data_IF_587682483573
#
_entry.id   IF_587682483573
#
_cell.length_a   1.000
_cell.length_b   1.000
_cell.length_c   1.000
_cell.angle_alpha   90.00
_cell.angle_beta   90.00
_cell.angle_gamma   90.00
#
_symmetry.space_group_name_H-M   'P 1'
#
loop_
_entity.id
_entity.type
_entity.pdbx_description
1 polymer ?
#
# COMPACT_ATOMS: atom_id res chain seq x y z
N UNK A 1 1.49 8.92 -6.59
CA UNK A 1 0.82 7.42 -5.83
C UNK A 1 -0.73 8.01 -5.00
N UNK A 2 -1.20 7.24 -5.08
CA UNK A 2 -2.86 7.36 -4.66
C UNK A 2 -2.87 6.10 -4.02
N UNK A 3 -4.04 6.00 -2.66
CA UNK A 3 -4.34 4.86 -2.02
C UNK A 3 -6.41 5.40 -2.03
N UNK A 4 -7.23 4.31 -1.86
CA UNK A 4 -8.63 4.84 -2.17
C UNK A 4 -9.66 3.65 -1.75
N UNK A 5 -10.20 4.24 -0.99
CA UNK A 5 -11.28 2.56 -0.55
C UNK A 5 -12.15 1.76 -1.78
N UNK A 6 -11.91 0.67 -1.82
CA UNK A 6 -13.37 0.06 -2.96
C UNK A 6 -13.74 -0.68 -1.94
N UNK A 7 -13.74 -1.32 -0.82
CA UNK A 7 -14.67 -1.87 -0.28
C UNK A 7 -14.14 -2.37 1.46
N UNK A 8 -15.87 -1.90 2.33
CA UNK A 8 -15.46 -2.67 3.51
C UNK A 8 -16.16 -3.30 3.98
N UNK A 9 -16.41 -3.96 4.74
CA UNK A 9 -17.47 -4.86 5.42
C UNK A 9 -18.52 -4.23 6.19
N UNK A 10 -20.09 -3.56 5.58
CA UNK A 10 -20.49 -3.38 6.36
C UNK A 10 -21.21 -3.22 7.90
N UNK A 11 -20.99 -1.79 8.71
CA UNK A 11 -21.01 -2.14 9.77
C UNK A 11 -20.10 -2.48 10.62
N UNK A 12 -18.85 -2.89 9.68
CA UNK A 12 -17.66 -3.31 10.29
C UNK A 12 -17.59 -3.79 12.16
N UNK A 13 -17.45 -2.30 12.43
CA UNK A 13 -16.95 -2.56 14.09
C UNK A 13 -18.09 -3.14 14.98
N UNK A 14 -19.33 -2.93 14.40
CA UNK A 14 -20.12 -3.86 15.09
C UNK A 14 -20.30 -5.21 14.58
N UNK A 15 -19.94 -5.55 13.67
CA UNK A 15 -20.22 -6.82 13.46
C UNK A 15 -18.83 -7.37 14.12
N UNK A 16 -17.81 -7.19 14.27
CA UNK A 16 -16.57 -7.70 15.20
C UNK A 16 -16.95 -7.73 16.54
N UNK A 17 -17.81 -6.97 17.11
CA UNK A 17 -18.34 -6.72 18.60
C UNK A 17 -19.20 -8.02 18.64
N UNK A 18 -20.36 -7.78 17.64
CA UNK A 18 -21.34 -8.71 17.65
C UNK A 18 -20.44 -10.34 17.76
N UNK A 19 -19.40 -10.89 16.80
CA UNK A 19 -18.99 -11.87 17.07
C UNK A 19 -17.88 -12.18 18.05
N UNK A 20 -17.73 -11.16 18.23
CA UNK A 20 -16.41 -11.19 20.10
C UNK A 20 -17.54 -12.12 20.97
N UNK A 21 -18.99 -11.50 20.89
CA UNK A 21 -19.89 -11.86 22.08
C UNK A 21 -20.74 -13.40 21.89
N UNK A 22 -19.96 -14.00 20.79
CA UNK A 22 -21.00 -15.54 20.61
C UNK A 22 -20.98 -16.28 21.72
N UNK A 23 -20.10 -16.28 22.85
CA UNK A 23 -20.39 -16.51 24.39
C UNK A 23 -21.11 -16.15 25.06
N UNK A 24 -21.43 -15.38 24.72
CA UNK A 24 -22.60 -14.37 25.59
C UNK A 24 -23.95 -14.22 24.51
N UNK A 25 -24.81 -15.13 23.80
CA UNK A 25 -25.47 -14.79 22.98
C UNK A 25 -26.90 -13.05 23.32
N UNK A 26 -27.03 -13.37 24.95
CA UNK A 26 -27.72 -12.17 25.13
C UNK A 26 -27.46 -10.86 25.14
N UNK A 27 -25.91 -10.55 24.98
CA UNK A 27 -25.57 -9.24 24.79
C UNK A 27 -24.51 -8.92 23.18
N UNK A 28 -25.00 -10.07 22.65
CA UNK A 28 -24.54 -10.16 21.26
C UNK A 28 -25.25 -8.62 20.77
N UNK A 29 -26.01 -8.58 20.40
CA UNK A 29 -26.64 -7.00 19.67
C UNK A 29 -26.51 -5.50 20.71
N UNK A 30 -25.21 -5.44 21.97
CA UNK A 30 -25.35 -4.03 22.33
C UNK A 30 -24.63 -2.90 21.83
N UNK A 31 -25.40 -1.96 21.64
CA UNK A 31 -24.55 -1.29 21.15
C UNK A 31 -22.87 -0.62 21.10
N UNK A 32 -22.68 -0.62 22.61
CA UNK A 32 -22.25 -0.29 23.29
C UNK A 32 -20.59 -0.91 23.52
N UNK A 33 -19.81 -1.58 21.89
CA UNK A 33 -18.70 -1.92 21.66
C UNK A 33 -17.36 -1.43 21.67
N UNK A 34 -17.60 -0.30 21.98
CA UNK A 34 -16.09 0.57 21.51
C UNK A 34 -15.31 0.42 22.82
N UNK A 35 -15.24 -0.36 24.11
CA UNK A 35 -14.46 -0.71 25.47
C UNK A 35 -14.58 -2.18 24.73
N UNK A 36 -15.39 -3.34 24.57
CA UNK A 36 -14.80 -4.22 24.01
C UNK A 36 -13.73 -4.39 23.01
N UNK A 37 -14.23 -3.76 22.10
CA UNK A 37 -12.76 -3.66 21.19
C UNK A 37 -11.63 -2.98 21.60
N UNK A 38 -11.48 -1.87 22.15
CA UNK A 38 -10.25 -1.56 22.90
C UNK A 38 -9.90 -2.70 23.79
N UNK A 39 -10.19 -3.00 24.55
CA UNK A 39 -10.11 -4.35 25.52
C UNK A 39 -9.48 -5.30 24.58
N UNK A 40 -10.09 -5.66 23.76
CA UNK A 40 -9.34 -6.93 22.53
C UNK A 40 -7.78 -6.54 22.10
N UNK A 41 -7.77 -5.01 21.68
CA UNK A 41 -6.35 -4.84 21.28
C UNK A 41 -5.53 -4.54 22.20
N UNK A 42 -6.04 -4.39 23.31
CA UNK A 42 -4.99 -4.06 24.22
C UNK A 42 -4.65 -5.58 24.92
N UNK A 43 -5.09 -6.57 24.76
CA UNK A 43 -4.98 -7.51 25.16
C UNK A 43 -4.74 -8.67 24.23
N UNK A 44 -4.25 -8.38 22.61
CA UNK A 44 -4.17 -9.18 22.04
C UNK A 44 -4.98 -9.98 21.39
N UNK A 45 -6.17 -9.68 21.57
CA UNK A 45 -7.23 -10.59 21.35
C UNK A 45 -7.74 -10.49 19.85
N UNK A 46 -6.87 -10.86 18.60
CA UNK A 46 -6.44 -10.57 17.42
C UNK A 46 -7.57 -11.49 16.17
N UNK A 47 -8.08 -12.54 16.75
CA UNK A 47 -9.53 -13.16 16.32
C UNK A 47 -10.60 -12.43 16.13
N UNK A 48 -10.80 -11.58 16.68
CA UNK A 48 -12.09 -10.85 16.81
C UNK A 48 -11.85 -9.53 14.87
N UNK A 49 -10.68 -9.06 15.16
CA UNK A 49 -10.35 -8.32 14.05
C UNK A 49 -10.23 -9.07 12.36
N UNK A 50 -10.20 -10.48 12.41
CA UNK A 50 -10.09 -11.35 11.29
C UNK A 50 -11.27 -11.14 10.71
N UNK A 51 -12.94 -10.88 11.35
CA UNK A 51 -13.87 -11.17 10.68
C UNK A 51 -14.70 -9.89 9.90
N UNK A 52 -13.71 -9.28 9.84
CA UNK A 52 -14.16 -7.85 9.35
C UNK A 52 -13.38 -7.38 7.93
N UNK A 53 -12.87 -7.02 6.74
CA UNK A 53 -12.23 -7.05 5.96
C UNK A 53 -11.96 -5.30 5.19
N UNK A 54 -11.62 -4.82 4.69
CA UNK A 54 -11.49 -3.81 3.66
C UNK A 54 -10.19 -3.89 2.76
N UNK A 55 -10.70 -3.36 1.23
CA UNK A 55 -10.18 -3.60 0.21
C UNK A 55 -9.34 -2.38 -0.17
N UNK A 56 -8.16 -1.75 -0.83
CA UNK A 56 -7.62 -0.58 -1.19
C UNK A 56 -7.41 -0.98 -2.56
N UNK A 57 -7.58 0.53 -3.37
CA UNK A 57 -6.88 0.40 -4.46
C UNK A 57 -5.62 1.23 -4.40
N UNK A 58 -4.72 1.02 -4.79
CA UNK A 58 -3.17 1.57 -4.82
C UNK A 58 -2.69 1.57 -6.16
N UNK A 59 -2.58 3.32 -6.22
CA UNK A 59 -1.43 3.36 -7.33
C UNK A 59 0.04 3.56 -6.67
N UNK A 60 0.89 2.80 -7.50
CA UNK A 60 2.02 2.73 -7.03
C UNK A 60 3.01 2.71 -8.38
N UNK A 61 4.35 2.02 -8.04
CA UNK A 61 5.40 1.93 -9.01
C UNK A 61 5.45 0.30 -8.59
N UNK A 62 6.02 -0.22 -9.87
CA UNK A 62 6.57 -1.75 -10.05
C UNK A 62 7.65 -1.73 -8.60
N UNK A 63 8.50 -1.43 -8.68
CA UNK A 63 9.53 -1.29 -7.32
C UNK A 63 8.69 -1.52 -5.80
N UNK A 64 7.61 -0.73 -5.62
CA UNK A 64 7.04 -0.80 -4.21
C UNK A 64 6.24 -1.59 -4.42
N UNK A 65 5.67 -1.98 -5.29
CA UNK A 65 4.39 -3.50 -5.16
C UNK A 65 4.80 -4.67 -5.29
N UNK A 66 6.22 -4.77 -5.54
CA UNK A 66 6.83 -6.09 -5.36
C UNK A 66 7.44 -5.93 -3.53
N UNK A 67 7.64 -4.79 -2.73
CA UNK A 67 7.63 -4.90 -1.32
C UNK A 67 5.98 -5.25 -0.84
N UNK A 68 5.06 -4.29 -1.45
CA UNK A 68 3.71 -4.42 -0.46
C UNK A 68 2.82 -5.89 -0.51
N UNK A 69 3.37 -6.61 -1.83
CA UNK A 69 3.26 -7.73 -2.62
C UNK A 69 3.76 -8.93 -1.53
N UNK A 70 4.56 -8.52 -0.77
CA UNK A 70 5.70 -9.44 0.64
C UNK A 70 4.20 -9.61 1.54
N UNK A 71 3.56 -8.77 1.94
CA UNK A 71 2.60 -8.93 2.83
C UNK A 71 1.92 -10.19 2.89
N UNK A 72 1.98 -11.61 2.85
CA UNK A 72 1.51 -12.76 3.24
C UNK A 72 -0.38 -12.61 3.94
N UNK A 73 -0.60 -11.55 4.47
CA UNK A 73 -1.71 -11.74 4.98
C UNK A 73 -2.94 -11.25 4.29
N UNK A 74 -2.55 -10.62 3.43
CA UNK A 74 -3.64 -9.86 2.10
C UNK A 74 -3.87 -10.76 1.09
N UNK A 75 -4.49 -10.68 0.42
CA UNK A 75 -4.74 -11.38 -1.32
C UNK A 75 -4.86 -9.62 -2.29
N UNK A 76 -4.34 -10.11 -3.44
CA UNK A 76 -3.92 -8.79 -4.43
C UNK A 76 -4.48 -9.40 -5.56
N UNK A 77 -4.57 -8.45 -5.89
CA UNK A 77 -5.02 -8.63 -7.94
C UNK A 77 -3.76 -7.18 -8.28
N UNK A 78 -3.04 -7.15 -9.03
CA UNK A 78 -2.59 -6.42 -10.04
C UNK A 78 -2.67 -6.05 -11.67
N UNK A 79 -2.35 -4.67 -12.23
CA UNK A 79 -1.87 -4.41 -13.17
C UNK A 79 -1.12 -5.60 -14.32
N UNK A 80 -1.63 -6.25 -15.06
CA UNK A 80 -0.88 -7.42 -15.72
C UNK A 80 -0.17 -6.46 -16.57
N UNK A 81 1.16 -6.42 -17.08
CA UNK A 81 1.93 -5.97 -17.96
C UNK A 81 2.05 -7.08 -19.36
N UNK A 82 1.37 -8.55 -19.05
CA UNK A 82 1.19 -9.36 -19.77
C UNK A 82 0.46 -8.99 -20.85
N UNK A 83 -0.50 -8.93 -20.19
CA UNK A 83 -2.21 -8.53 -20.73
C UNK A 83 -2.69 -6.96 -21.16
N UNK A 84 -2.11 -6.29 -20.78
CA UNK A 84 -2.54 -4.68 -21.04
C UNK A 84 -0.95 -4.26 -21.42
N UNK A 85 -0.83 -3.22 -22.08
CA UNK A 85 -0.76 -2.17 -22.64
C UNK A 85 0.15 -1.10 -21.09
N UNK A 86 1.38 -1.14 -20.76
CA UNK A 86 1.91 -0.26 -19.46
C UNK A 86 1.06 1.31 -19.33
N UNK A 87 1.42 1.84 -20.98
CA UNK A 87 0.88 3.41 -20.96
C UNK A 87 -0.79 3.55 -21.11
N UNK A 88 -0.85 1.96 -20.48
CA UNK A 88 -2.62 2.58 -20.36
C UNK A 88 -3.01 3.79 -18.91
N UNK A 89 -1.76 3.11 -18.14
CA UNK A 89 -1.52 4.01 -16.59
C UNK A 89 -0.95 5.34 -16.50
N UNK A 90 -0.04 5.47 -17.35
CA UNK A 90 0.55 6.62 -17.58
C UNK A 90 1.19 6.98 -18.26
N UNK A 91 1.44 7.97 -19.50
CA UNK A 91 2.01 8.17 -20.48
C UNK A 91 3.47 8.46 -20.53
N UNK A 92 3.69 8.42 -19.09
CA UNK A 92 5.47 9.01 -18.56
C UNK A 92 5.58 8.24 -17.31
N UNK A 93 6.46 8.01 -16.77
CA UNK A 93 7.34 7.42 -15.94
C UNK A 93 7.74 8.16 -14.60
N UNK A 94 6.99 8.07 -13.04
CA UNK A 94 7.21 9.61 -12.51
C UNK A 94 8.90 9.18 -12.37
N UNK A 95 9.04 10.45 -11.98
CA UNK A 95 9.88 10.81 -10.89
C UNK A 95 9.96 10.40 -9.57
N UNK A 96 10.90 9.92 -8.51
CA UNK A 96 10.85 9.34 -7.42
C UNK A 96 12.05 10.95 -6.82
N UNK A 97 12.08 10.72 -5.50
CA UNK A 97 13.21 11.55 -4.67
C UNK A 97 14.17 11.08 -4.50
N UNK A 98 15.56 11.64 -4.79
CA UNK A 98 16.67 11.48 -4.56
C UNK A 98 17.08 11.56 -3.32
N UNK A 99 17.86 10.68 -2.52
CA UNK A 99 18.05 10.96 -1.08
C UNK A 99 19.44 10.24 -1.12
N UNK A 100 20.20 10.63 -0.71
CA UNK A 100 21.98 10.16 0.13
C UNK A 100 21.25 8.71 1.30
N UNK A 101 22.18 7.79 0.59
CA UNK A 101 22.35 6.46 1.60
C UNK A 101 22.95 7.09 3.38
N UNK A 102 22.01 6.77 4.08
CA UNK A 102 22.23 6.46 5.59
C UNK A 102 23.43 5.76 5.81
N UNK A 103 24.87 6.04 5.98
CA UNK A 103 25.76 5.10 6.37
C UNK A 103 25.72 4.64 7.74
N UNK A 104 24.53 4.23 8.75
CA UNK A 104 24.37 3.90 10.13
C UNK A 104 23.13 2.77 9.74
N UNK A 105 21.97 3.12 8.98
CA UNK A 105 21.18 2.43 8.53
C UNK A 105 20.82 1.82 6.86
N UNK A 106 21.70 0.88 6.96
CA UNK A 106 21.42 0.30 5.21
C UNK A 106 19.85 0.93 4.53
N UNK A 107 18.88 0.20 5.35
CA UNK A 107 17.26 0.52 5.14
C UNK A 107 16.76 1.88 5.04
N UNK A 108 17.38 3.24 5.51
CA UNK A 108 17.22 4.46 5.38
C UNK A 108 18.01 5.09 4.64
N UNK A 109 17.41 6.54 3.98
CA UNK A 109 17.67 7.14 3.51
C UNK A 109 17.43 8.45 3.83
N UNK A 110 18.36 9.97 3.51
CA UNK A 110 19.11 10.94 3.93
C UNK A 110 18.44 12.17 3.13
N UNK A 111 17.77 13.04 2.99
CA UNK A 111 17.07 14.16 2.17
C UNK A 111 17.98 15.21 2.23
N UNK A 112 19.60 14.93 2.19
CA UNK A 112 20.61 16.07 1.88
C UNK A 112 21.17 16.08 1.21
N UNK A 113 21.17 15.60 -0.08
CA UNK A 113 21.60 15.72 -1.70
C UNK A 113 21.48 17.31 -1.69
N UNK A 114 23.30 17.28 -2.23
CA UNK A 114 23.22 18.95 -2.94
C UNK A 114 22.33 18.73 -4.40
N UNK A 115 21.66 20.18 -4.19
CA UNK A 115 20.29 20.42 -5.16
C UNK A 115 21.06 20.53 -6.43
N UNK A 116 21.87 20.56 -7.24
CA UNK A 116 22.59 20.82 -8.39
C UNK A 116 22.96 19.33 -8.69
N UNK A 117 23.44 18.36 -7.96
CA UNK A 117 23.93 16.81 -7.81
C UNK A 117 22.33 16.18 -8.35
N UNK A 118 21.65 16.89 -7.67
CA UNK A 118 19.71 16.04 -7.65
C UNK A 118 19.40 16.22 -9.10
N UNK A 119 19.39 18.06 -9.10
CA UNK A 119 19.13 17.82 -10.51
C UNK A 119 19.74 17.51 -11.70
N UNK A 120 21.35 17.04 -11.72
CA UNK A 120 22.11 16.53 -12.85
C UNK A 120 21.59 15.38 -12.98
N UNK A 121 21.07 14.20 -11.72
CA UNK A 121 20.43 13.44 -12.24
C UNK A 121 19.12 13.20 -12.33
N UNK A 122 18.12 13.65 -12.16
CA UNK A 122 16.79 13.79 -12.74
C UNK A 122 16.93 14.50 -13.94
N UNK A 123 17.66 15.31 -14.64
CA UNK A 123 17.88 15.37 -16.02
C UNK A 123 18.07 13.96 -16.57
N UNK A 124 19.22 13.22 -16.17
CA UNK A 124 19.23 12.07 -17.05
C UNK A 124 18.61 10.55 -16.14
N UNK A 125 17.79 10.93 -15.29
CA UNK A 125 16.91 10.20 -14.92
C UNK A 125 15.81 9.46 -16.23
N UNK A 126 15.24 11.31 -16.22
CA UNK A 126 14.36 11.74 -16.94
C UNK A 126 14.49 11.15 -18.71
N UNK A 127 15.57 11.07 -19.26
CA UNK A 127 15.95 10.91 -20.14
C UNK A 127 16.25 9.09 -20.37
N UNK A 128 16.01 9.18 -19.56
CA UNK A 128 16.46 6.96 -19.36
C UNK A 128 15.34 6.59 -19.34
N UNK A 129 14.18 7.46 -18.95
CA UNK A 129 12.68 6.94 -18.67
C UNK A 129 11.92 7.10 -19.89
N UNK A 130 12.30 8.43 -20.43
CA UNK A 130 11.48 8.47 -22.28
C UNK A 130 12.27 7.56 -23.09
N UNK A 131 13.58 7.32 -23.30
CA UNK A 131 14.19 6.15 -23.96
C UNK A 131 13.16 4.88 -23.81
N UNK A 132 13.30 4.39 -22.42
CA UNK A 132 12.89 2.67 -22.14
C UNK A 132 11.12 2.87 -22.36
N UNK A 133 10.51 4.31 -22.50
CA UNK A 133 8.97 4.16 -23.16
C UNK A 133 9.13 3.82 -24.75
N UNK A 134 9.77 4.69 -25.22
CA UNK A 134 10.72 4.98 -26.54
C UNK A 134 9.84 3.26 -27.21
N UNK A 135 11.28 2.36 -26.44
CA UNK A 135 11.90 1.36 -26.78
C UNK A 135 10.75 0.26 -26.56
N UNK A 136 10.13 0.30 -25.69
CA UNK A 136 9.21 -0.31 -24.93
C UNK A 136 7.80 -0.22 -26.33
N UNK A 137 7.43 1.12 -26.51
CA UNK A 137 6.18 1.23 -27.51
C UNK A 137 6.66 0.32 -28.82
N UNK A 138 7.99 0.77 -29.37
CA UNK A 138 8.59 0.23 -30.69
C UNK A 138 8.61 -0.80 -30.72
N UNK A 139 8.59 -1.69 -29.21
CA UNK A 139 8.96 -3.28 -29.40
C UNK A 139 7.14 -3.85 -29.62
N UNK A 140 6.56 -3.56 -29.23
CA UNK A 140 4.68 -3.48 -29.67
C UNK A 140 4.37 -3.29 -31.05
N UNK A 141 4.96 -2.06 -31.39
CA UNK A 141 4.88 -1.33 -32.89
C UNK A 141 5.56 -2.78 -33.74
N UNK A 142 6.49 -3.43 -33.20
CA UNK A 142 6.95 -4.10 -34.16
C UNK A 142 6.79 -5.80 -34.02
N UNK A 143 5.31 -6.11 -33.07
CA UNK A 143 4.73 -7.31 -32.94
C UNK A 143 5.28 -8.02 -31.55
N UNK A 144 6.26 -7.26 -30.92
CA UNK A 144 7.06 -8.47 -29.92
C UNK A 144 5.87 -8.27 -28.89
N UNK A 145 5.72 -9.90 -28.23
CA UNK A 145 4.93 -9.87 -26.73
C UNK A 145 5.16 -8.71 -25.94
N UNK A 146 4.14 -8.34 -25.39
CA UNK A 146 3.68 -7.74 -23.52
C UNK A 146 4.84 -8.23 -23.11
N UNK A 147 4.42 -8.94 -22.99
CA UNK A 147 5.50 -10.32 -21.67
C UNK A 147 6.96 -10.58 -21.82
N UNK A 148 7.35 -9.88 -23.31
CA UNK A 148 8.79 -9.63 -23.31
C UNK A 148 9.06 -8.24 -23.40
N UNK A 149 8.30 -7.60 -24.51
CA UNK A 149 8.71 -5.99 -24.04
C UNK A 149 8.66 -5.09 -22.76
N UNK A 150 7.57 -5.91 -21.97
CA UNK A 150 7.79 -5.10 -20.45
C UNK A 150 8.88 -5.04 -19.80
N UNK A 151 9.92 -6.23 -19.92
CA UNK A 151 11.51 -6.32 -19.25
C UNK A 151 12.88 -4.94 -19.94
N UNK A 152 12.06 -4.22 -20.50
CA UNK A 152 12.81 -2.68 -21.06
C UNK A 152 12.43 -1.73 -19.48
N UNK A 153 10.87 -1.85 -19.43
CA UNK A 153 10.46 -1.02 -18.14
C UNK A 153 11.77 -0.98 -17.01
N UNK A 154 11.58 0.50 -16.50
CA UNK A 154 12.57 0.60 -15.75
C UNK A 154 11.36 -0.36 -13.98
N UNK A 155 12.17 -0.21 -13.00
CA UNK A 155 11.53 -0.63 -11.83
C UNK A 155 10.31 0.74 -11.25
N UNK A 156 10.47 1.65 -11.59
CA UNK A 156 9.53 3.27 -11.34
C UNK A 156 8.46 3.24 -11.94
N UNK A 157 8.39 1.93 -13.09
CA UNK A 157 7.21 2.20 -13.78
C UNK A 157 5.77 2.25 -13.08
N UNK A 158 4.77 2.73 -13.65
CA UNK A 158 3.67 3.08 -12.73
C UNK A 158 2.93 1.71 -13.13
N UNK A 159 2.29 1.37 -11.67
CA UNK A 159 0.93 0.36 -11.48
C UNK A 159 0.04 0.52 -10.77
N UNK A 160 -1.12 -0.25 -10.98
CA UNK A 160 -1.97 -0.62 -9.84
C UNK A 160 -2.34 -1.88 -8.96
N UNK A 161 -2.67 -1.20 -8.09
CA UNK A 161 -3.38 -3.08 -7.28
C UNK A 161 -4.00 -2.82 -6.44
N UNK A 162 -4.84 -4.17 -6.47
CA UNK A 162 -6.07 -4.20 -5.10
C UNK A 162 -5.35 -4.76 -4.08
N UNK A 163 -5.51 -4.45 -2.88
CA UNK A 163 -5.01 -5.09 -1.83
C UNK A 163 -6.43 -5.53 -0.45
N UNK A 164 -6.47 -6.48 -0.52
CA UNK A 164 -7.62 -7.01 0.24
C UNK A 164 -7.34 -7.64 1.24
N UNK A 165 -7.62 -7.46 2.93
CA UNK A 165 -7.33 -8.08 4.06
C UNK A 165 -8.49 -7.50 5.29
N UNK A 166 -7.95 -8.30 6.24
CA UNK A 166 -8.73 -8.01 7.41
C UNK A 166 -8.23 -6.93 8.10
N UNK A 167 -9.13 -6.46 9.30
CA UNK A 167 -8.87 -5.43 10.13
C UNK A 167 -7.64 -5.84 10.76
N UNK A 168 -7.49 -6.71 11.30
CA UNK A 168 -6.00 -7.25 12.13
C UNK A 168 -5.00 -7.13 10.90
N UNK A 169 -4.99 -7.87 9.84
CA UNK A 169 -3.95 -7.30 8.84
C UNK A 169 -3.48 -6.25 8.25
N UNK A 170 -4.85 -4.79 8.33
CA UNK A 170 -4.75 -3.77 8.00
C UNK A 170 -3.84 -3.19 9.18
N UNK A 171 -4.00 -3.46 10.62
CA UNK A 171 -3.61 -2.84 11.72
C UNK A 171 -1.77 -3.16 11.72
N UNK A 172 -1.58 -4.78 11.67
CA UNK A 172 -0.21 -4.86 11.45
C UNK A 172 0.67 -4.04 10.06
N UNK A 173 -0.11 -4.57 9.27
CA UNK A 173 0.56 -3.50 7.89
C UNK A 173 0.84 -2.15 8.46
N UNK A 174 0.05 -1.16 8.67
CA UNK A 174 0.20 0.18 8.77
C UNK A 174 1.10 0.55 10.34
N UNK A 175 0.91 -0.35 11.13
CA UNK A 175 1.85 -0.27 12.04
C UNK A 175 3.29 -0.28 12.01
N UNK A 176 3.78 -1.61 10.95
CA UNK A 176 5.01 -2.18 10.44
C UNK A 176 5.32 -1.15 9.43
N UNK A 177 4.58 -0.71 8.48
CA UNK A 177 5.22 0.38 7.44
C UNK A 177 5.31 2.04 7.92
N UNK A 178 4.24 2.19 8.29
CA UNK A 178 4.42 3.43 9.19
C UNK A 178 5.71 3.81 9.80
N UNK A 179 6.54 2.71 10.38
CA UNK A 179 7.55 2.85 11.70
C UNK A 179 8.51 3.01 11.23
N UNK A 180 10.05 3.86 11.42
CA UNK A 180 11.34 3.86 10.95
C UNK A 180 11.80 3.01 10.31
N UNK A 181 12.64 3.10 9.39
CA UNK A 181 13.36 2.11 8.50
C UNK A 181 12.22 1.50 7.19
N UNK A 182 11.15 2.04 7.62
CA UNK A 182 10.48 1.73 6.11
C UNK A 182 11.00 2.92 4.99
N UNK A 183 10.85 2.67 3.66
CA UNK A 183 11.55 3.24 2.64
C UNK A 183 10.26 4.12 2.53
N UNK A 184 10.52 5.41 2.38
CA UNK A 184 9.68 6.80 2.35
C UNK A 184 8.52 6.16 1.84
N UNK A 185 8.85 6.30 0.24
CA UNK A 185 7.82 6.33 -0.47
C UNK A 185 6.37 4.58 0.22
N UNK A 186 7.23 4.24 0.45
CA UNK A 186 6.82 2.95 1.28
C UNK A 186 5.80 3.04 2.71
N UNK A 187 6.13 3.99 3.33
CA UNK A 187 5.71 4.47 4.18
C UNK A 187 4.63 5.50 4.23
N UNK A 188 5.08 6.45 2.74
CA UNK A 188 3.61 7.50 2.23
C UNK A 188 2.30 6.55 2.26
N UNK A 189 2.28 5.49 1.75
CA UNK A 189 1.69 4.81 1.25
C UNK A 189 0.11 3.97 2.18
N UNK A 190 1.72 3.73 3.49
CA UNK A 190 0.95 3.49 4.82
C UNK A 190 0.41 4.57 5.73
N UNK A 191 0.71 5.10 5.57
CA UNK A 191 -0.05 6.92 5.86
C UNK A 191 -1.54 6.94 5.55
N UNK A 192 -1.22 6.61 4.00
CA UNK A 192 -2.78 6.94 3.03
C UNK A 192 -3.61 6.20 3.54
N UNK A 193 -3.34 4.84 3.99
CA UNK A 193 -4.21 3.63 3.92
C UNK A 193 -4.71 3.60 5.39
N UNK A 194 -3.51 4.27 6.63
CA UNK A 194 -4.11 4.53 7.81
C UNK A 194 -5.19 5.64 7.96
N UNK A 195 -5.26 6.71 6.70
CA UNK A 195 -6.30 7.74 6.80
C UNK A 195 -7.43 7.11 7.13
N UNK A 196 -7.81 6.30 5.18
CA UNK A 196 -8.62 5.65 5.28
C UNK A 196 -9.33 4.97 6.29
N UNK A 197 -8.30 3.90 7.08
CA UNK A 197 -8.19 3.08 7.81
C UNK A 197 -9.09 4.07 9.05
N UNK A 198 -8.71 4.62 9.78
CA UNK A 198 -8.89 6.04 10.67
C UNK A 198 -10.82 6.24 10.30
N UNK A 199 -10.88 6.42 9.07
CA UNK A 199 -12.54 7.45 8.60
C UNK A 199 -13.39 5.48 8.71
N UNK A 200 -12.70 4.42 8.46
CA UNK A 200 -13.55 2.95 8.11
C UNK A 200 -13.90 2.26 9.71
N UNK A 201 -12.78 2.49 10.16
CA UNK A 201 -12.53 1.95 11.97
C UNK A 201 -12.42 2.71 12.88
N UNK A 202 -13.20 3.63 12.97
CA UNK A 202 -13.01 4.77 13.94
C UNK A 202 -12.66 4.10 15.61
N UNK A 203 -13.50 3.24 16.35
CA UNK A 203 -13.14 2.91 17.67
C UNK A 203 -11.84 2.12 17.75
N UNK A 204 -11.70 1.21 16.79
CA UNK A 204 -10.21 0.66 16.17
C UNK A 204 -9.32 1.78 16.51
N UNK A 205 -8.95 2.59 15.40
CA UNK A 205 -8.10 3.81 15.41
C UNK A 205 -7.74 4.53 16.85
N UNK A 206 -9.36 4.81 17.63
CA UNK A 206 -8.90 5.68 18.88
C UNK A 206 -8.22 4.25 19.93
N UNK A 207 -8.75 3.39 20.09
CA UNK A 207 -8.12 2.03 20.89
C UNK A 207 -6.27 2.13 20.37
N UNK A 208 -5.76 2.40 19.11
CA UNK A 208 -4.93 2.28 18.43
C UNK A 208 -3.67 3.46 18.79
N UNK A 209 -4.74 4.49 19.63
CA UNK A 209 -4.28 5.97 19.80
C UNK A 209 -3.40 6.67 18.39
N UNK A 210 -4.16 6.16 17.20
CA UNK A 210 -4.23 6.74 15.55
C UNK A 210 -4.95 7.69 15.58
N UNK A 211 -5.54 8.75 16.19
CA UNK A 211 -6.14 9.98 16.07
C UNK A 211 -6.11 10.61 17.89
#
# INVERSE_FOLDING_TARGET
MSVKLVSVTPDAEKMMAYVARVSNPNNQENPNYAKLLGYCIKHNHWSVFEQSFMTLEIETTRGLAAQILRHRSFTYQEFSQRYADSSMLADTIPMFDLRRQDTKNRQNSIDDIDPFVKQEFEIKIRRHFDEAMVLYQSMLDSGIAKECSRFVLPLATPTRLYMSGSCRSWIHYITLRSANGTQKEHMDIAEACKKIFVEQFPTCAEALEWV
#
